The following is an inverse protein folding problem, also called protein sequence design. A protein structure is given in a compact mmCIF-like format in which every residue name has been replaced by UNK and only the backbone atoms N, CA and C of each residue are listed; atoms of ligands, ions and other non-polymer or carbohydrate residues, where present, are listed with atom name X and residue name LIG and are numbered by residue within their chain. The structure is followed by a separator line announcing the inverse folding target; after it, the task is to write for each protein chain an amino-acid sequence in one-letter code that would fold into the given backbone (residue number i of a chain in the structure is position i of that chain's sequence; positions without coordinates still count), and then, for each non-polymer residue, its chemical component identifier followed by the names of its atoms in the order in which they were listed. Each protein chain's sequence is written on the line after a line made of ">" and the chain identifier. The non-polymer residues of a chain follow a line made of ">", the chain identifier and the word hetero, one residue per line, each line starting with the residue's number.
data_IF_886051985655
#
_entry.id   IF_886051985655
#
_cell.length_a   1.000
_cell.length_b   1.000
_cell.length_c   1.000
_cell.angle_alpha   90.00
_cell.angle_beta   90.00
_cell.angle_gamma   90.00
#
_symmetry.space_group_name_H-M   'P 1'
#
loop_
_entity.id
_entity.type
_entity.pdbx_description
1 polymer ?
#
# COMPACT_ATOMS: atom_id res chain seq x y z
N UNK A 1 -15.73 -3.96 -3.08
CA UNK A 1 -14.54 -3.84 -2.12
C UNK A 1 -15.51 -3.09 -1.20
N UNK A 2 -14.61 -2.72 -0.06
CA UNK A 2 -15.32 -1.66 1.39
C UNK A 2 -13.30 -1.91 1.36
N UNK A 3 -12.80 -0.60 1.38
CA UNK A 3 -11.68 -0.36 1.95
C UNK A 3 -11.25 0.49 2.90
N UNK A 4 -10.37 0.15 3.88
CA UNK A 4 -9.91 0.37 4.77
C UNK A 4 -9.70 1.95 5.33
N UNK A 5 -10.77 2.52 5.96
CA UNK A 5 -10.83 4.08 6.30
C UNK A 5 -9.49 4.33 6.95
N UNK A 6 -8.54 4.92 6.05
CA UNK A 6 -7.29 5.83 6.89
C UNK A 6 -7.39 6.89 6.88
N UNK A 7 -7.04 7.05 8.47
CA UNK A 7 -7.02 8.62 8.29
C UNK A 7 -5.59 8.66 8.61
N UNK A 8 -5.38 9.96 7.80
CA UNK A 8 -3.82 10.19 7.13
C UNK A 8 -2.62 10.58 8.49
N UNK A 9 -2.88 11.49 9.41
CA UNK A 9 -2.42 12.25 11.05
C UNK A 9 -1.86 10.92 11.24
N UNK A 10 -2.44 9.93 11.64
CA UNK A 10 -2.74 8.49 12.46
C UNK A 10 -1.70 7.36 11.95
N UNK A 11 -1.11 8.05 10.24
CA UNK A 11 -0.26 6.73 9.83
C UNK A 11 1.44 7.07 10.29
N UNK A 12 1.89 5.99 11.04
CA UNK A 12 3.22 6.50 12.03
C UNK A 12 4.08 5.16 11.44
N UNK A 13 5.33 4.90 11.11
CA UNK A 13 6.44 3.97 10.78
C UNK A 13 6.47 3.34 12.34
N UNK A 14 6.44 2.70 12.72
CA UNK A 14 7.40 1.56 13.83
C UNK A 14 8.84 1.85 13.47
N UNK A 15 9.35 1.92 14.37
CA UNK A 15 10.79 1.67 15.06
C UNK A 15 11.69 0.47 14.17
N UNK A 16 10.71 -0.50 13.73
CA UNK A 16 11.72 -1.49 12.81
C UNK A 16 11.73 -1.05 11.41
N UNK A 17 10.93 -0.08 10.99
CA UNK A 17 10.28 0.40 9.73
C UNK A 17 11.58 0.90 8.55
N UNK A 18 11.56 0.24 7.35
CA UNK A 18 12.64 0.11 6.30
C UNK A 18 11.74 0.97 5.53
N UNK A 19 12.86 2.67 4.89
CA UNK A 19 12.29 3.52 4.51
C UNK A 19 12.52 4.00 3.38
N UNK A 20 12.16 4.68 2.30
CA UNK A 20 12.91 4.97 1.06
C UNK A 20 12.20 6.49 0.76
N UNK A 21 13.26 7.77 0.53
CA UNK A 21 12.59 8.52 -0.35
C UNK A 21 12.61 8.52 -1.61
N UNK A 22 11.78 9.59 -1.99
CA UNK A 22 11.34 9.66 -3.71
C UNK A 22 10.55 10.76 -4.37
N UNK A 23 9.90 10.42 -5.26
CA UNK A 23 9.05 12.01 -5.86
C UNK A 23 7.73 11.57 -5.61
N UNK A 24 6.58 11.69 -5.64
CA UNK A 24 5.49 11.58 -5.95
C UNK A 24 5.06 11.67 -7.43
N UNK A 25 4.65 11.03 -8.39
CA UNK A 25 4.44 10.83 -9.40
C UNK A 25 2.42 11.13 -10.29
N UNK A 26 1.67 11.30 -8.84
CA UNK A 26 0.59 11.98 -8.68
C UNK A 26 0.48 12.30 -7.23
N UNK A 27 -0.96 12.81 -7.10
CA UNK A 27 -1.47 13.45 -5.67
C UNK A 27 -1.28 11.74 -4.81
N UNK A 28 -0.52 11.85 -4.00
CA UNK A 28 -1.32 10.69 -2.40
C UNK A 28 -1.00 11.20 -1.44
N UNK A 29 -1.59 10.17 -0.61
CA UNK A 29 -2.15 10.41 0.73
C UNK A 29 -1.34 9.63 1.49
N UNK A 30 -1.04 10.30 3.12
CA UNK A 30 -0.25 8.52 3.57
C UNK A 30 -1.63 7.74 3.89
N UNK A 31 -0.92 6.50 3.59
CA UNK A 31 -1.47 5.11 4.16
C UNK A 31 -1.65 5.11 2.59
N UNK A 32 -1.74 5.20 1.76
CA UNK A 32 -2.06 4.42 0.33
C UNK A 32 -0.82 3.71 0.05
N UNK A 33 -1.23 2.98 -0.15
CA UNK A 33 0.17 1.54 -0.75
C UNK A 33 0.20 2.54 -2.76
N UNK A 34 1.62 2.31 -2.47
CA UNK A 34 2.31 2.88 -3.69
C UNK A 34 2.87 1.87 -4.00
N UNK A 35 3.41 1.94 -5.53
CA UNK A 35 4.28 1.35 -6.26
C UNK A 35 5.26 2.57 -6.51
N UNK A 36 6.75 1.74 -7.20
CA UNK A 36 7.80 3.06 -7.68
C UNK A 36 7.41 2.26 -8.97
N UNK A 37 7.58 3.28 -9.96
CA UNK A 37 7.74 3.11 -11.81
C UNK A 37 9.00 3.01 -11.90
N UNK A 38 9.63 1.96 -11.84
CA UNK A 38 11.16 2.00 -12.10
C UNK A 38 11.49 2.03 -13.46
N UNK A 39 10.40 1.77 -14.15
CA UNK A 39 10.79 1.26 -16.13
C UNK A 39 10.37 2.56 -16.70
N UNK A 40 9.81 3.32 -15.95
CA UNK A 40 9.30 4.83 -16.96
C UNK A 40 10.05 6.12 -16.12
N UNK A 41 9.10 6.71 -15.17
CA UNK A 41 9.02 8.09 -14.47
C UNK A 41 10.51 7.60 -13.16
N UNK A 42 10.31 6.58 -12.81
CA UNK A 42 11.35 6.97 -11.71
C UNK A 42 10.16 7.04 -10.35
N UNK A 43 9.30 7.17 -10.62
CA UNK A 43 7.87 8.24 -9.17
C UNK A 43 7.40 7.11 -8.63
N UNK A 44 6.94 7.52 -7.41
CA UNK A 44 6.09 7.33 -6.47
C UNK A 44 4.58 7.29 -7.11
N UNK A 45 3.62 6.06 -7.13
CA UNK A 45 2.23 6.29 -8.45
C UNK A 45 1.85 4.93 -7.08
N UNK A 46 0.48 5.44 -7.51
CA UNK A 46 -0.85 4.36 -6.40
C UNK A 46 -0.73 3.41 -7.01
N UNK A 47 -0.45 2.19 -6.41
CA UNK A 47 -0.91 0.71 -6.77
C UNK A 47 -1.97 0.41 -6.98
N UNK A 48 -2.54 -0.20 -7.94
CA UNK A 48 -3.68 -1.19 -7.66
C UNK A 48 -3.86 -2.27 -8.48
N UNK A 49 -4.64 -3.12 -7.67
CA UNK A 49 -4.93 -4.60 -7.90
C UNK A 49 -5.80 -5.09 -8.80
N UNK A 50 -6.26 -4.22 -9.87
CA UNK A 50 -6.62 -4.48 -11.12
C UNK A 50 -5.93 -4.15 -12.82
N UNK A 51 -4.76 -3.04 -11.75
CA UNK A 51 -3.79 -2.08 -13.00
C UNK A 51 -3.55 -3.28 -14.15
N UNK A 52 -3.65 -1.91 -15.46
CA UNK A 52 -3.66 -3.33 -16.55
C UNK A 52 -2.21 -3.60 -16.48
N UNK A 53 -1.36 -3.19 -16.00
CA UNK A 53 0.19 -3.78 -15.97
C UNK A 53 0.77 -4.75 -14.30
N UNK A 54 1.70 -5.46 -14.74
CA UNK A 54 2.41 -5.83 -13.28
C UNK A 54 2.92 -5.25 -12.53
N UNK A 55 3.58 -4.17 -12.99
CA UNK A 55 4.22 -3.13 -11.79
C UNK A 55 2.76 -2.34 -10.88
N UNK A 56 2.10 -2.01 -11.67
CA UNK A 56 0.56 -1.03 -10.95
C UNK A 56 -0.12 -2.44 -10.01
N UNK A 57 0.04 -3.67 -10.15
CA UNK A 57 -0.30 -4.52 -8.84
C UNK A 57 0.86 -4.89 -7.93
N UNK A 58 1.70 -4.25 -7.93
CA UNK A 58 2.52 -4.42 -7.22
C UNK A 58 3.99 -5.59 -7.24
N UNK A 59 3.79 -5.81 -8.71
CA UNK A 59 4.98 -6.49 -9.04
C UNK A 59 6.44 -6.42 -9.17
N UNK A 60 6.45 -4.79 -8.78
CA UNK A 60 7.93 -3.81 -8.54
C UNK A 60 7.89 -3.70 -7.09
N UNK A 61 8.76 -2.22 -6.33
CA UNK A 61 9.02 -2.12 -5.66
C UNK A 61 7.55 -1.30 -5.20
N UNK A 62 6.54 -1.97 -4.12
CA UNK A 62 5.93 -1.60 -3.03
C UNK A 62 6.04 -0.95 -2.01
N UNK A 63 5.04 -0.48 -1.37
CA UNK A 63 5.16 0.91 0.14
C UNK A 63 4.05 1.04 0.15
N UNK A 64 3.93 1.61 1.55
CA UNK A 64 2.91 2.75 2.00
C UNK A 64 3.51 3.80 2.41
N UNK A 65 2.51 4.87 2.15
CA UNK A 65 2.64 6.31 2.16
C UNK A 65 2.93 6.57 3.21
N UNK A 66 4.34 7.16 3.85
CA UNK A 66 3.94 7.90 5.30
C UNK A 66 3.89 9.66 5.40
N UNK A 67 3.46 10.22 3.97
CA UNK A 67 3.34 11.65 4.09
C UNK A 67 2.14 11.73 2.80
N UNK A 68 1.42 12.73 3.20
CA UNK A 68 0.82 13.59 1.48
C UNK A 68 1.86 14.41 0.60
N UNK A 69 1.96 13.72 -0.45
CA UNK A 69 2.70 14.75 -1.52
C UNK A 69 1.63 14.95 -2.96
N UNK A 70 1.73 15.71 -3.30
CA UNK A 70 1.55 16.22 -4.82
C UNK A 70 2.74 15.65 -6.03
N UNK A 71 1.96 15.79 -7.08
CA UNK A 71 2.82 15.54 -8.17
C UNK A 71 3.72 16.22 -7.87
N UNK A 72 5.35 15.43 -8.45
CA UNK A 72 6.30 16.40 -8.69
C UNK A 72 6.82 16.52 -6.77
N UNK A 73 6.02 16.48 -5.73
CA UNK A 73 6.59 16.60 -4.73
C UNK A 73 7.35 15.22 -3.61
N UNK A 74 8.58 15.41 -2.96
CA UNK A 74 8.90 14.70 -2.25
C UNK A 74 7.86 13.77 -1.43
N UNK A 75 8.47 12.45 -1.37
CA UNK A 75 7.35 11.46 -0.61
C UNK A 75 8.37 10.72 0.36
N UNK A 76 7.80 10.24 1.19
CA UNK A 76 8.79 8.89 2.01
C UNK A 76 8.00 7.89 2.18
N UNK A 77 8.33 6.54 1.73
CA UNK A 77 7.55 5.33 2.13
C UNK A 77 7.75 4.26 2.41
N UNK A 78 7.15 3.78 3.10
CA UNK A 78 7.91 2.72 4.29
C UNK A 78 7.36 1.29 3.51
N UNK A 79 8.78 0.53 3.13
CA UNK A 79 9.11 -0.99 2.77
C UNK A 79 8.65 -2.08 3.06
N UNK A 80 8.42 -1.55 4.70
CA UNK A 80 8.84 -3.32 5.31
C UNK A 80 8.76 -2.47 6.68
N UNK A 81 8.57 -3.49 8.03
CA UNK A 81 8.17 -3.26 9.21
C UNK A 81 6.65 -3.04 9.66
N UNK A 82 6.52 -2.63 11.09
CA UNK A 82 5.13 -2.37 11.67
C UNK A 82 4.92 -0.96 11.19
N UNK A 83 3.90 -0.56 10.80
CA UNK A 83 3.13 0.26 10.47
C UNK A 83 2.26 0.14 11.29
N UNK A 84 1.52 1.62 11.87
CA UNK A 84 0.75 2.35 12.41
C UNK A 84 -0.61 2.50 11.29
N UNK A 85 -1.24 2.11 11.20
CA UNK A 85 -1.84 2.11 9.26
C UNK A 85 -2.63 3.37 9.70
N UNK A 86 -3.49 3.80 11.01
CA UNK A 86 -4.52 4.80 11.00
C UNK A 86 -6.14 4.14 10.50
N UNK A 87 -6.01 3.34 10.19
CA UNK A 87 -7.70 2.72 10.53
C UNK A 87 -7.53 1.44 11.11
N UNK A 88 -9.29 1.04 11.66
CA UNK A 88 -9.33 -0.44 12.32
C UNK A 88 -9.08 -1.23 11.98
N UNK A 89 -8.28 -2.27 12.88
CA UNK A 89 -7.63 -3.55 11.62
C UNK A 89 -8.32 -5.05 12.35
N UNK A 90 -8.32 -6.00 12.03
CA UNK A 90 -9.09 -7.56 12.96
C UNK A 90 -7.04 -8.08 12.90
N UNK A 91 -7.10 -8.35 14.17
CA UNK A 91 -5.56 -8.56 14.91
C UNK A 91 -5.72 -10.15 14.19
N UNK A 92 -4.49 -10.64 13.30
CA UNK A 92 -4.60 -11.66 12.71
C UNK A 92 -5.06 -11.90 11.23
N UNK A 93 -5.58 -10.90 10.67
CA UNK A 93 -5.97 -10.65 9.40
C UNK A 93 -4.95 -10.05 8.64
N UNK A 94 -5.05 -10.81 7.35
CA UNK A 94 -4.10 -10.41 6.24
C UNK A 94 -5.01 -9.29 5.58
N UNK A 95 -4.13 -8.34 4.88
CA UNK A 95 -4.62 -7.48 4.29
C UNK A 95 -4.22 -7.40 2.87
N UNK A 96 -5.08 -6.97 1.38
CA UNK A 96 -4.08 -6.65 0.47
C UNK A 96 -4.49 -5.91 -0.05
N UNK A 97 -4.10 -5.46 -1.94
CA UNK A 97 -4.11 -4.43 -2.36
C UNK A 97 -5.67 -4.28 -2.96
N UNK A 98 -6.29 -3.33 -2.84
CA UNK A 98 -7.35 -3.05 -3.28
C UNK A 98 -7.22 -2.21 -4.90
N UNK A 99 -8.95 -2.90 -5.70
CA UNK A 99 -8.76 -2.31 -6.90
C UNK A 99 -9.57 -0.98 -6.89
N UNK A 100 -9.25 0.03 -5.96
CA UNK A 100 -9.25 1.04 -6.04
C UNK A 100 -8.12 1.56 -5.79
N UNK A 101 -7.29 2.56 -6.73
CA UNK A 101 -6.13 3.02 -6.37
C UNK A 101 -5.57 3.94 -5.04
N UNK A 102 -4.60 3.00 -4.16
CA UNK A 102 -3.89 3.14 -3.30
C UNK A 102 -4.39 2.62 -2.32
N UNK A 103 -5.36 1.89 -2.13
CA UNK A 103 -6.65 1.18 -1.16
C UNK A 103 -6.14 -0.21 -0.53
N UNK A 104 -6.49 -0.02 0.32
CA UNK A 104 -6.35 -1.61 1.45
C UNK A 104 -7.33 -1.99 1.58
N UNK A 105 -7.45 -3.31 1.68
CA UNK A 105 -9.03 -4.44 2.16
C UNK A 105 -8.61 -5.66 2.57
N UNK A 106 -9.30 -6.16 3.31
CA UNK A 106 -9.14 -7.49 3.75
C UNK A 106 -9.98 -8.47 2.64
N UNK A 107 -9.07 -9.63 2.79
CA UNK A 107 -9.61 -10.86 1.27
C UNK A 107 -10.92 -10.98 0.97
N UNK A 108 -11.76 -11.23 2.31
CA UNK A 108 -12.89 -10.90 1.98
C UNK A 108 -13.60 -9.94 0.80
N UNK A 109 -13.17 -8.89 0.81
CA UNK A 109 -13.13 -7.90 -0.34
C UNK A 109 -12.84 -7.86 -1.36
N UNK A 110 -12.24 -8.75 -1.97
CA UNK A 110 -11.36 -9.01 -2.83
C UNK A 110 -12.55 -9.36 -4.24
N UNK A 111 -12.69 -8.85 -4.94
CA UNK A 111 -13.39 -9.48 -6.37
C UNK A 111 -12.88 -9.93 -7.51
N UNK A 112 -13.43 -10.83 -8.37
CA UNK A 112 -12.92 -11.06 -9.76
C UNK A 112 -12.23 -10.30 -10.72
N UNK A 113 -11.23 -10.83 -10.68
CA UNK A 113 -10.47 -9.45 -11.47
C UNK A 113 -9.11 -9.28 -10.81
N UNK A 114 -9.53 -8.88 -9.27
CA UNK A 114 -8.54 -8.31 -8.33
C UNK A 114 -7.07 -9.67 -8.23
N UNK A 115 -5.79 -8.71 -8.42
CA UNK A 115 -4.44 -9.82 -8.17
C UNK A 115 -4.66 -10.12 -6.48
N UNK A 116 -4.34 -10.96 -6.05
CA UNK A 116 -3.68 -11.43 -4.94
C UNK A 116 -2.46 -10.73 -4.50
N UNK A 117 -2.42 -9.36 -4.23
CA UNK A 117 -1.10 -8.73 -3.52
C UNK A 117 -1.09 -8.47 -2.08
N UNK A 118 -0.73 -9.24 -1.23
CA UNK A 118 -0.67 -9.66 0.13
C UNK A 118 -0.33 -7.73 0.42
N UNK A 119 -0.44 -7.08 1.66
CA UNK A 119 0.37 -5.96 1.64
C UNK A 119 1.23 -6.07 3.46
N UNK A 120 0.19 -6.80 4.01
CA UNK A 120 0.75 -7.50 5.42
C UNK A 120 0.14 -8.00 5.96
N UNK A 121 0.25 -8.62 7.43
CA UNK A 121 -0.91 -9.17 8.38
C UNK A 121 -0.94 -8.21 9.56
N UNK A 122 -1.88 -7.94 10.40
CA UNK A 122 -2.33 -7.30 11.73
C UNK A 122 -1.77 -7.60 12.81
N UNK A 123 -1.03 -7.34 13.40
CA UNK A 123 -0.08 -7.97 14.91
C UNK A 123 -1.47 -7.26 16.16
N UNK A 124 -2.37 -6.40 15.60
CA UNK A 124 -2.85 -5.49 16.59
C UNK A 124 -4.08 -4.85 16.08
N UNK A 125 -5.22 -3.99 16.55
CA UNK A 125 -6.17 -3.49 16.00
C UNK A 125 -5.77 -1.93 15.14
N UNK A 126 -4.84 -2.01 15.17
CA UNK A 126 -3.72 -0.55 14.35
C UNK A 126 -2.58 -0.89 13.66
N UNK A 127 -2.02 -1.83 14.29
CA UNK A 127 -0.52 -2.33 13.47
C UNK A 127 -0.39 -3.42 12.74
N UNK A 128 -0.10 -2.88 11.43
CA UNK A 128 0.01 -3.95 10.33
C UNK A 128 1.43 -3.97 9.74
N UNK A 129 1.59 -4.85 10.27
CA UNK A 129 3.24 -5.47 9.67
C UNK A 129 3.41 -5.98 8.10
N UNK A 130 3.94 -4.85 7.82
CA UNK A 130 4.50 -4.94 6.44
C UNK A 130 5.19 -6.31 6.05
N UNK A 131 4.99 -6.48 4.55
CA UNK A 131 5.37 -7.91 3.76
C UNK A 131 4.36 -8.30 2.68
N UNK A 132 5.21 -7.32 1.98
CA UNK A 132 4.32 -7.21 0.45
C UNK A 132 4.43 -8.66 -0.01
N UNK A 133 3.24 -9.20 -0.64
CA UNK A 133 3.85 -10.39 -2.12
C UNK A 133 2.52 -10.60 -3.31
N UNK A 134 3.39 -9.91 -4.08
CA UNK A 134 2.53 -10.55 -5.32
C UNK A 134 2.47 -11.77 -5.95
N UNK A 135 1.23 -12.49 -6.12
CA UNK A 135 0.99 -13.96 -6.66
C UNK A 135 1.48 -13.87 -8.08
N UNK A 136 0.99 -12.69 -8.60
CA UNK A 136 0.60 -12.69 -10.08
C UNK A 136 -0.49 -13.85 -10.51
N UNK A 137 -1.64 -13.81 -9.64
CA UNK A 137 -2.70 -14.87 -9.94
C UNK A 137 -3.90 -13.89 -9.54
N UNK A 138 -4.71 -13.55 -10.33
CA UNK A 138 -6.25 -12.92 -10.41
C UNK A 138 -7.21 -14.56 -9.18
N UNK A 139 -8.42 -13.63 -8.91
CA UNK A 139 -9.56 -13.92 -7.58
C UNK A 139 -10.56 -14.40 -9.38
#
# INVERSE_FOLDING_TARGET
>A
MVDLVITAANVAAGANATTRHGTAGETITAGQAVYLDQASTGEWLLADSDGASAAVRGGELVGIALNGASDGQPIKVQLDGDITIGATLTAGTTYYLSDAPGGICPIADLATGDYYVIVGIATSTSVLKLGFQYSGVAA
#
